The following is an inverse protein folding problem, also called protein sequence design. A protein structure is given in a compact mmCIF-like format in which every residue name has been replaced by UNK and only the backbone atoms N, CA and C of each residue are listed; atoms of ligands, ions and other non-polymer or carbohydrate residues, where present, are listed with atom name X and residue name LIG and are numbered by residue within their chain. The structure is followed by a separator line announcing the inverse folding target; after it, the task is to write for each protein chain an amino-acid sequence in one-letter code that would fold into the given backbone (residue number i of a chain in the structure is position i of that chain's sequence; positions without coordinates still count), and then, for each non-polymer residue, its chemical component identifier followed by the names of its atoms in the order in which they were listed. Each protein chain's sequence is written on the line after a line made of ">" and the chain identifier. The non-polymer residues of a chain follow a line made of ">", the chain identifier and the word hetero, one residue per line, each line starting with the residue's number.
data_IF_509857216092
#
_entry.id   IF_509857216092
#
_cell.length_a   1.000
_cell.length_b   1.000
_cell.length_c   1.000
_cell.angle_alpha   90.00
_cell.angle_beta   90.00
_cell.angle_gamma   90.00
#
_symmetry.space_group_name_H-M   'P 1'
#
loop_
_entity.id
_entity.type
_entity.pdbx_description
1 polymer ?
#
# COMPACT_ATOMS: atom_id res chain seq x y z
N UNK A 1 -6.92 -3.11 -10.88
CA UNK A 1 -6.46 -2.82 -9.39
C UNK A 1 -5.22 -3.35 -9.20
N UNK A 2 -4.24 -2.75 -8.98
CA UNK A 2 -2.66 -2.92 -8.91
C UNK A 2 -2.00 -2.50 -7.20
N UNK A 3 -1.27 -2.96 -6.57
CA UNK A 3 -0.86 -2.81 -5.51
C UNK A 3 0.79 -1.52 -5.86
N UNK A 4 0.50 -0.51 -6.04
CA UNK A 4 1.79 0.60 -6.08
C UNK A 4 2.41 0.80 -4.39
N UNK A 5 3.84 0.63 -4.71
CA UNK A 5 4.92 0.41 -3.54
C UNK A 5 5.61 2.59 -3.85
N UNK A 6 5.39 3.20 -2.56
CA UNK A 6 6.33 4.44 -2.62
C UNK A 6 7.35 3.84 -1.60
N UNK A 7 8.66 4.14 -2.25
CA UNK A 7 9.56 4.55 -1.18
C UNK A 7 9.64 5.79 -0.44
N UNK A 8 9.81 5.80 0.95
CA UNK A 8 9.89 6.89 1.03
C UNK A 8 11.29 7.80 1.70
N UNK A 9 11.67 9.10 1.31
CA UNK A 9 13.21 9.34 1.93
C UNK A 9 13.68 9.49 3.33
N UNK A 10 12.16 9.93 4.02
CA UNK A 10 12.27 9.79 5.75
C UNK A 10 11.20 8.72 6.37
N UNK A 11 11.09 8.32 7.43
CA UNK A 11 10.23 7.35 7.88
C UNK A 11 8.81 7.99 8.30
N UNK A 12 8.10 7.91 7.46
CA UNK A 12 6.59 8.74 7.32
C UNK A 12 5.65 8.11 8.41
N UNK A 13 4.64 8.27 8.80
CA UNK A 13 3.42 7.94 10.02
C UNK A 13 2.76 6.88 8.63
N UNK A 14 2.23 5.45 8.72
CA UNK A 14 1.22 4.95 8.50
C UNK A 14 -0.25 5.98 8.57
N UNK A 15 -1.35 6.35 7.22
CA UNK A 15 -2.05 6.71 8.03
C UNK A 15 -3.00 5.56 8.44
N UNK A 16 -2.89 4.38 8.82
CA UNK A 16 -4.06 3.74 9.55
C UNK A 16 -3.72 3.54 11.01
N UNK A 17 -2.26 2.91 10.46
CA UNK A 17 -2.00 2.55 12.55
C UNK A 17 -0.78 3.66 12.96
N UNK A 18 -0.57 4.72 12.49
CA UNK A 18 0.03 5.34 12.83
C UNK A 18 1.82 5.67 13.24
N UNK A 19 2.16 4.43 12.55
CA UNK A 19 3.81 3.29 12.99
C UNK A 19 4.54 4.11 11.97
N UNK A 20 5.35 4.23 12.42
CA UNK A 20 6.60 4.62 11.54
C UNK A 20 7.52 3.72 10.43
N UNK A 21 7.28 3.85 9.18
CA UNK A 21 7.49 3.34 7.83
C UNK A 21 8.44 4.03 6.68
N UNK A 22 9.20 3.11 6.23
CA UNK A 22 9.91 3.93 5.09
C UNK A 22 9.19 3.21 3.92
N UNK A 23 7.61 2.57 3.77
CA UNK A 23 7.26 2.19 2.78
C UNK A 23 5.81 2.34 2.96
N UNK A 24 4.76 3.01 2.29
CA UNK A 24 3.66 3.26 2.14
C UNK A 24 2.76 1.90 0.55
N UNK A 25 2.19 1.61 0.55
CA UNK A 25 1.45 0.79 -0.19
C UNK A 25 0.33 1.74 -0.45
N UNK A 26 -0.50 1.95 -1.99
CA UNK A 26 -1.54 2.14 -2.17
C UNK A 26 -2.05 1.41 -3.26
N UNK A 27 -3.14 1.16 -3.57
CA UNK A 27 -3.85 0.49 -4.47
C UNK A 27 -4.55 1.30 -5.70
N UNK A 28 -4.47 1.55 -7.01
CA UNK A 28 -4.46 2.42 -7.75
C UNK A 28 -4.74 1.28 -9.33
N UNK A 29 -5.47 2.02 -10.04
CA UNK A 29 -5.06 1.53 -11.51
C UNK A 29 -4.02 1.72 -12.62
N UNK A 30 -3.67 3.14 -11.97
CA UNK A 30 -2.50 3.74 -12.52
C UNK A 30 -1.67 4.84 -11.78
N UNK A 31 -0.34 4.88 -11.98
CA UNK A 31 0.58 5.17 -11.24
C UNK A 31 0.13 6.83 -10.68
N UNK A 32 -0.48 7.67 -11.97
CA UNK A 32 -0.85 9.12 -12.16
C UNK A 32 -2.35 9.31 -10.52
N UNK A 33 -2.70 8.42 -10.81
CA UNK A 33 -3.78 7.72 -9.86
C UNK A 33 -3.62 7.99 -8.14
N UNK A 34 -2.17 6.79 -8.27
CA UNK A 34 -1.71 6.41 -6.85
C UNK A 34 -1.13 7.60 -6.38
N UNK A 35 0.00 8.67 -7.24
CA UNK A 35 0.26 9.72 -6.67
C UNK A 35 -0.49 10.99 -6.14
N UNK A 36 -1.78 11.02 -6.86
CA UNK A 36 -3.45 11.89 -6.57
C UNK A 36 -3.07 11.22 -4.67
N UNK A 37 -3.77 10.16 -4.71
CA UNK A 37 -4.67 9.66 -3.71
C UNK A 37 -3.35 9.37 -2.02
N UNK A 38 -2.03 9.52 -2.24
CA UNK A 38 -0.97 9.72 -1.33
C UNK A 38 -0.67 11.13 -1.15
N UNK A 39 -0.66 11.86 -1.99
CA UNK A 39 -0.02 13.49 -1.57
C UNK A 39 -1.13 14.31 -1.40
N UNK A 40 -2.27 13.56 -2.29
CA UNK A 40 -3.08 15.04 -1.82
C UNK A 40 -4.19 14.44 -0.48
N UNK A 41 -4.91 13.01 -0.79
CA UNK A 41 -5.37 12.52 -0.24
C UNK A 41 -5.13 11.83 1.14
N UNK A 42 -4.24 11.62 1.19
CA UNK A 42 -3.29 10.81 1.91
C UNK A 42 -3.88 9.52 2.45
N UNK A 43 -4.41 8.65 1.21
CA UNK A 43 -4.49 7.49 1.37
C UNK A 43 -3.27 6.67 1.21
N UNK A 44 -3.06 5.82 2.11
CA UNK A 44 -2.24 4.88 2.01
C UNK A 44 -2.18 4.02 3.03
N UNK A 45 -1.18 2.52 2.74
CA UNK A 45 -0.99 1.46 4.29
C UNK A 45 0.43 1.24 4.47
N UNK A 46 0.72 1.31 5.96
CA UNK A 46 2.60 0.06 5.56
C UNK A 46 1.62 -1.54 5.25
N UNK A 47 2.92 -2.15 4.95
CA UNK A 47 2.82 -3.25 4.61
C UNK A 47 1.83 -4.02 5.54
N UNK A 48 2.02 -3.99 6.63
CA UNK A 48 1.03 -4.61 7.96
C UNK A 48 -0.52 -4.33 7.85
N UNK A 49 -1.18 -3.53 7.77
CA UNK A 49 -2.49 -3.01 7.31
C UNK A 49 -2.77 -3.17 6.14
N UNK A 50 -2.30 -3.12 4.92
CA UNK A 50 -2.30 -3.87 3.73
C UNK A 50 -2.61 -5.39 3.85
N UNK A 51 -1.60 -6.17 4.75
CA UNK A 51 -1.98 -7.79 4.85
C UNK A 51 -3.23 -7.56 5.11
N UNK A 52 -3.35 -6.97 6.72
CA UNK A 52 -4.73 -7.48 7.29
C UNK A 52 -5.80 -6.57 6.50
N UNK A 53 -6.30 -5.49 5.97
CA UNK A 53 -7.06 -5.47 4.26
C UNK A 53 -7.46 -6.85 3.97
N UNK A 54 -6.18 -6.83 3.29
CA UNK A 54 -6.47 -8.09 2.13
C UNK A 54 -6.85 -9.51 2.89
N UNK A 55 -6.72 -9.97 3.75
CA UNK A 55 -7.13 -10.69 5.12
C UNK A 55 -8.28 -10.98 5.13
N UNK A 56 -8.82 -9.75 5.63
CA UNK A 56 -10.07 -9.25 6.01
C UNK A 56 -11.39 -9.55 4.14
N UNK A 57 -10.30 -9.02 3.58
CA UNK A 57 -10.92 -9.11 2.57
C UNK A 57 -11.41 -10.23 1.83
N UNK A 58 -10.73 -11.07 1.87
CA UNK A 58 -10.28 -12.83 1.46
C UNK A 58 -9.53 -12.89 -0.04
N UNK A 59 -8.66 -11.99 -0.02
CA UNK A 59 -7.75 -11.74 -1.44
C UNK A 59 -6.85 -13.57 -1.32
N UNK A 60 -6.92 -14.23 -2.51
CA UNK A 60 -5.86 -15.19 -2.21
C UNK A 60 -3.88 -14.64 -2.92
N UNK A 61 -3.61 -14.84 -2.28
CA UNK A 61 -2.16 -14.59 -2.91
C UNK A 61 -1.73 -15.83 -3.89
N UNK A 62 -1.75 -15.42 -4.99
CA UNK A 62 -1.86 -16.26 -6.15
C UNK A 62 0.25 -16.16 -6.52
N UNK A 63 0.90 -17.35 -5.87
CA UNK A 63 2.49 -17.27 -5.57
C UNK A 63 2.61 -17.24 -7.13
N UNK A 64 3.58 -16.60 -8.44
CA UNK A 64 4.30 -16.84 -9.18
C UNK A 64 5.55 -17.83 -9.42
N UNK A 65 4.96 -18.89 -9.42
CA UNK A 65 5.76 -20.36 -9.41
C UNK A 65 5.36 -21.12 -10.43
N UNK A 66 4.93 -20.37 -11.64
CA UNK A 66 4.88 -22.01 -12.73
C UNK A 66 6.16 -21.93 -12.99
N UNK A 67 6.44 -22.41 -12.22
CA UNK A 67 8.11 -23.91 -12.27
C UNK A 67 7.72 -25.17 -12.32
#
# INVERSE_FOLDING_TARGET
>A
MYVHLFKLDKRKKCPACGWKTGRIFVMAETKEETERMYREEGIGMCGECLCELLAERKYKILNGKNG
#
